data_IF_370858904090
#
_entry.id   IF_370858904090
#
_cell.length_a   1.000
_cell.length_b   1.000
_cell.length_c   1.000
_cell.angle_alpha   90.00
_cell.angle_beta   90.00
_cell.angle_gamma   90.00
#
_symmetry.space_group_name_H-M   'P 1'
#
loop_
_entity.id
_entity.type
_entity.pdbx_description
1 polymer ?
#
# COMPACT_ATOMS: atom_id res chain seq x y z
N UNK A 1 -39.00 -28.81 20.90
CA UNK A 1 -39.31 -27.87 19.64
C UNK A 1 -40.20 -26.22 20.40
N UNK A 2 -39.31 -25.78 20.78
CA UNK A 2 -39.73 -24.61 21.52
C UNK A 2 -38.28 -23.55 22.02
N UNK A 3 -38.16 -22.99 21.38
CA UNK A 3 -37.11 -21.74 21.84
C UNK A 3 -36.87 -20.92 20.81
N UNK A 4 -37.54 -20.24 20.89
CA UNK A 4 -37.37 -18.42 20.38
C UNK A 4 -37.50 -17.63 21.26
N UNK A 5 -35.95 -17.47 21.65
CA UNK A 5 -35.98 -15.93 22.13
C UNK A 5 -36.73 -14.90 23.01
N UNK A 6 -36.43 -15.12 24.38
CA UNK A 6 -37.40 -13.97 24.68
C UNK A 6 -36.48 -12.84 24.24
N UNK A 7 -37.07 -12.05 23.38
CA UNK A 7 -37.22 -10.58 23.39
C UNK A 7 -36.71 -9.41 24.60
N UNK A 8 -35.53 -9.72 25.41
CA UNK A 8 -35.78 -8.95 26.92
C UNK A 8 -35.37 -7.41 26.19
N UNK A 9 -36.08 -6.97 26.06
CA UNK A 9 -35.78 -5.25 26.23
C UNK A 9 -35.92 -4.78 27.75
N UNK A 10 -34.64 -5.00 28.40
CA UNK A 10 -34.80 -3.89 29.46
C UNK A 10 -34.41 -2.64 29.53
N UNK A 11 -35.61 -1.73 29.57
CA UNK A 11 -35.73 -0.50 29.61
C UNK A 11 -35.21 0.22 30.22
N UNK A 12 -33.73 0.66 30.17
CA UNK A 12 -33.12 1.91 30.87
C UNK A 12 -33.81 3.38 30.84
N UNK A 13 -34.77 2.66 31.70
CA UNK A 13 -35.89 4.11 32.65
C UNK A 13 -34.54 4.55 33.59
N UNK A 14 -33.76 5.21 32.68
CA UNK A 14 -32.80 6.50 34.04
C UNK A 14 -32.69 7.61 32.82
N UNK A 15 -33.21 8.68 32.83
CA UNK A 15 -33.43 9.99 32.46
C UNK A 15 -32.56 10.17 31.36
N UNK A 16 -33.40 10.52 30.48
CA UNK A 16 -32.95 11.78 29.00
C UNK A 16 -34.00 10.92 28.43
N UNK A 17 -35.27 11.91 27.48
CA UNK A 17 -36.14 12.14 26.44
C UNK A 17 -37.00 10.90 27.04
N UNK A 18 -38.00 11.78 27.47
CA UNK A 18 -39.27 10.74 27.55
C UNK A 18 -40.21 10.44 25.94
N UNK A 19 -39.80 11.13 24.99
CA UNK A 19 -39.99 10.87 23.24
C UNK A 19 -39.88 9.58 23.01
N UNK A 20 -38.73 8.88 23.20
CA UNK A 20 -38.37 7.79 22.93
C UNK A 20 -39.37 6.56 23.43
N UNK A 21 -39.79 6.86 24.84
CA UNK A 21 -40.34 6.04 25.60
C UNK A 21 -41.74 6.06 25.26
N UNK A 22 -42.83 7.12 24.77
CA UNK A 22 -43.57 7.09 24.24
C UNK A 22 -43.72 6.15 22.60
N UNK A 23 -42.82 6.74 21.83
CA UNK A 23 -42.90 6.03 20.43
C UNK A 23 -42.62 4.36 20.61
N UNK A 24 -41.83 3.65 21.62
CA UNK A 24 -41.65 2.54 21.70
C UNK A 24 -42.85 1.74 22.64
N UNK A 25 -43.47 2.44 23.32
CA UNK A 25 -44.77 1.72 23.84
C UNK A 25 -46.08 1.96 22.70
N UNK A 26 -46.16 2.96 21.65
CA UNK A 26 -46.80 3.13 20.91
C UNK A 26 -46.97 2.02 19.78
N UNK A 27 -45.66 1.51 19.83
CA UNK A 27 -44.96 0.63 18.65
C UNK A 27 -45.65 -1.28 19.42
N UNK A 28 -45.33 -1.01 20.42
CA UNK A 28 -45.36 -2.00 21.43
C UNK A 28 -46.95 -2.14 21.12
N UNK A 29 -47.68 -1.04 21.08
CA UNK A 29 -48.90 -1.43 21.69
C UNK A 29 -49.87 -1.94 20.04
N UNK A 30 -49.21 -1.45 18.91
CA UNK A 30 -49.39 -1.60 17.52
C UNK A 30 -49.23 -3.35 17.01
N UNK A 31 -47.88 -3.48 17.86
CA UNK A 31 -47.58 -5.11 17.63
C UNK A 31 -48.16 -5.78 18.00
N UNK A 32 -48.85 -5.51 19.30
CA UNK A 32 -48.85 -6.70 20.74
C UNK A 32 -50.37 -6.94 20.46
N UNK A 33 -51.15 -5.71 19.65
CA UNK A 33 -52.69 -5.48 19.52
C UNK A 33 -53.25 -5.16 18.28
N UNK A 34 -52.56 -6.22 17.75
CA UNK A 34 -53.59 -6.53 16.04
C UNK A 34 -54.84 -7.27 16.46
N UNK A 35 -56.14 -6.57 16.67
CA UNK A 35 -57.57 -6.73 16.73
C UNK A 35 -57.75 -5.67 17.20
N UNK A 36 -58.35 -4.56 16.72
CA UNK A 36 -59.52 -3.74 16.40
C UNK A 36 -59.52 -2.69 15.75
N UNK A 37 -60.63 -2.07 15.09
CA UNK A 37 -60.56 -1.39 14.22
C UNK A 37 -60.97 0.06 14.52
N UNK A 38 -60.41 1.08 13.51
CA UNK A 38 -60.32 2.54 13.48
C UNK A 38 -59.56 3.08 14.52
N UNK A 39 -59.06 4.48 14.49
CA UNK A 39 -58.93 5.75 13.50
C UNK A 39 -57.90 5.94 12.96
N UNK A 40 -57.96 7.21 11.91
CA UNK A 40 -56.87 7.43 10.92
C UNK A 40 -55.81 7.71 11.36
N UNK A 41 -54.05 6.97 11.46
CA UNK A 41 -53.38 7.40 11.67
C UNK A 41 -52.66 8.44 10.74
N UNK A 42 -52.64 9.77 11.58
CA UNK A 42 -51.67 10.94 11.11
C UNK A 42 -50.18 10.40 10.62
N UNK A 43 -50.63 10.46 9.10
CA UNK A 43 -48.93 10.47 8.96
C UNK A 43 -47.84 11.28 9.58
N UNK A 44 -47.42 10.58 10.56
CA UNK A 44 -46.10 11.32 11.34
C UNK A 44 -45.20 10.97 10.46
N UNK A 45 -45.14 12.26 9.86
CA UNK A 45 -43.94 12.14 8.86
C UNK A 45 -42.44 11.84 9.42
N UNK A 46 -41.92 10.78 8.88
CA UNK A 46 -41.00 9.69 8.67
C UNK A 46 -40.12 10.49 8.99
N UNK A 47 -39.46 11.82 8.52
CA UNK A 47 -37.97 12.29 8.51
C UNK A 47 -36.92 11.95 10.17
N UNK A 48 -37.75 11.96 10.68
CA UNK A 48 -36.12 11.70 12.10
C UNK A 48 -36.19 10.29 11.59
N UNK A 49 -36.64 9.11 11.11
CA UNK A 49 -36.16 7.83 11.27
C UNK A 49 -34.71 8.23 9.84
N UNK A 50 -35.14 8.76 9.02
CA UNK A 50 -33.69 8.97 8.16
C UNK A 50 -32.25 8.64 8.31
N UNK A 51 -31.53 8.52 9.96
CA UNK A 51 -30.45 9.15 10.33
C UNK A 51 -30.02 7.56 11.71
N UNK A 52 -30.54 6.92 11.87
CA UNK A 52 -30.11 5.89 12.43
C UNK A 52 -28.97 4.85 11.47
N UNK A 53 -27.84 5.20 11.27
CA UNK A 53 -26.94 4.50 10.32
C UNK A 53 -26.33 3.02 11.81
N UNK A 54 -26.89 1.46 11.13
CA UNK A 54 -26.39 0.84 12.36
C UNK A 54 -24.91 0.87 12.04
N UNK A 55 -24.42 0.85 13.08
CA UNK A 55 -22.66 0.68 13.52
C UNK A 55 -22.24 -0.84 13.21
N UNK A 56 -21.68 -1.42 12.72
CA UNK A 56 -21.12 -2.86 12.31
C UNK A 56 -20.62 -3.33 13.66
N UNK A 57 -20.86 -4.73 14.38
CA UNK A 57 -20.02 -5.32 15.43
C UNK A 57 -18.18 -5.37 14.66
N UNK A 58 -17.67 -3.85 15.36
CA UNK A 58 -16.46 -3.73 14.74
C UNK A 58 -15.72 -4.47 15.94
N UNK A 59 -14.28 -5.88 15.23
CA UNK A 59 -13.50 -6.58 15.95
C UNK A 59 -12.44 -5.56 16.37
N UNK A 60 -11.72 -5.67 17.05
CA UNK A 60 -10.51 -4.47 17.62
C UNK A 60 -9.88 -4.71 16.60
N UNK A 61 -9.53 -3.28 16.00
CA UNK A 61 -9.10 -3.62 14.23
C UNK A 61 -7.08 -4.15 14.57
N UNK A 62 -6.43 -4.70 14.38
CA UNK A 62 -5.18 -5.06 14.59
C UNK A 62 -4.62 -4.04 14.32
N UNK A 63 -3.97 -3.15 14.69
CA UNK A 63 -2.93 -1.84 13.84
C UNK A 63 -1.41 -2.36 13.90
N UNK A 64 -0.83 -1.29 13.79
CA UNK A 64 0.96 -1.25 14.31
C UNK A 64 1.20 -0.46 15.24
N UNK A 65 2.16 -0.84 15.91
CA UNK A 65 3.04 0.00 17.10
C UNK A 65 3.31 1.53 16.27
N UNK A 66 2.33 2.49 16.63
CA UNK A 66 2.65 3.73 16.51
C UNK A 66 4.44 4.66 17.10
N UNK A 67 4.80 4.01 18.27
CA UNK A 67 5.83 4.33 18.28
C UNK A 67 7.21 3.44 17.51
N UNK A 68 6.90 2.65 16.62
CA UNK A 68 7.62 1.55 15.82
C UNK A 68 8.18 1.90 14.25
N UNK A 69 6.53 3.09 14.41
CA UNK A 69 6.45 4.03 12.95
C UNK A 69 8.33 4.66 12.85
N UNK A 70 8.94 4.31 11.84
CA UNK A 70 9.86 5.22 11.20
C UNK A 70 9.53 5.37 9.43
N UNK A 71 10.69 6.45 9.19
CA UNK A 71 10.67 7.06 7.63
C UNK A 71 11.97 5.84 6.78
N UNK A 72 11.57 5.18 6.09
CA UNK A 72 12.56 4.22 5.24
C UNK A 72 12.55 4.93 3.77
N UNK A 73 13.98 4.94 3.14
CA UNK A 73 14.13 5.38 1.77
C UNK A 73 13.84 3.85 0.78
N UNK A 74 13.08 3.90 0.32
CA UNK A 74 12.33 2.65 -0.62
C UNK A 74 13.71 2.43 -1.70
N UNK A 75 14.43 2.99 -1.95
CA UNK A 75 15.83 2.74 -2.89
C UNK A 75 17.18 2.31 -1.88
N UNK A 76 17.04 2.38 -0.81
CA UNK A 76 17.73 1.36 -0.04
C UNK A 76 17.75 0.07 0.01
N UNK A 77 18.06 -0.72 -0.26
CA UNK A 77 18.79 -2.25 -0.47
C UNK A 77 18.98 -2.70 0.92
N UNK A 78 18.52 -3.88 1.41
CA UNK A 78 18.62 -4.90 2.10
C UNK A 78 19.44 -5.33 2.65
N UNK A 79 20.44 -5.34 1.38
CA UNK A 79 21.41 -6.42 0.98
C UNK A 79 22.56 -4.98 0.53
N UNK A 80 23.85 -5.08 1.13
CA UNK A 80 25.22 -4.38 0.97
C UNK A 80 26.47 -5.04 -0.20
N UNK A 81 26.62 -4.32 -1.26
CA UNK A 81 27.63 -5.15 -2.06
C UNK A 81 28.96 -5.33 -1.64
N UNK A 82 29.62 -6.38 -1.83
CA UNK A 82 31.00 -6.70 -1.09
C UNK A 82 32.01 -5.52 -1.67
N UNK A 83 31.87 -5.92 -3.29
CA UNK A 83 32.93 -4.84 -4.25
C UNK A 83 32.09 -3.92 -4.54
N UNK A 84 32.63 -2.74 -4.06
CA UNK A 84 32.52 -0.99 -4.39
C UNK A 84 33.56 -1.06 -6.02
N UNK A 85 33.36 -0.18 -6.78
CA UNK A 85 34.00 0.48 -7.81
C UNK A 85 35.36 1.16 -6.59
N UNK A 86 36.64 0.68 -7.02
CA UNK A 86 37.63 1.24 -6.63
C UNK A 86 39.37 0.99 -7.60
N UNK A 87 39.88 1.90 -7.10
CA UNK A 87 41.76 1.92 -8.09
C UNK A 87 41.58 0.40 -8.42
N UNK A 88 41.79 -0.59 -7.73
CA UNK A 88 42.29 -1.86 -8.05
C UNK A 88 40.82 -2.92 -8.48
N UNK A 89 39.89 -2.17 -8.66
CA UNK A 89 38.45 -3.07 -9.19
C UNK A 89 38.64 -2.60 -10.69
N UNK A 90 39.69 -1.91 -11.23
CA UNK A 90 40.06 -1.22 -12.64
C UNK A 90 39.50 -2.02 -14.16
N UNK A 91 39.28 -3.20 -13.99
CA UNK A 91 39.68 -3.61 -15.57
C UNK A 91 38.72 -3.72 -16.54
N UNK A 92 37.80 -2.32 -16.48
CA UNK A 92 36.96 -2.57 -17.86
C UNK A 92 37.08 -0.73 -18.15
N UNK A 93 37.44 -0.23 -17.49
CA UNK A 93 37.59 1.50 -17.77
C UNK A 93 39.23 2.47 -17.60
N UNK A 94 39.30 3.01 -17.65
CA UNK A 94 40.10 4.18 -17.73
C UNK A 94 40.54 5.21 -16.64
N UNK A 95 41.09 5.35 -16.04
CA UNK A 95 41.09 6.61 -15.37
C UNK A 95 40.36 7.66 -15.39
N UNK A 96 40.90 8.11 -16.96
CA UNK A 96 40.17 9.36 -17.63
C UNK A 96 38.98 9.24 -17.95
N UNK A 97 38.53 7.70 -18.76
CA UNK A 97 36.78 7.89 -18.56
C UNK A 97 36.34 7.74 -17.68
N UNK A 98 36.67 7.46 -16.27
CA UNK A 98 35.50 7.39 -15.30
C UNK A 98 36.05 9.00 -14.12
N UNK A 99 36.27 10.11 -14.87
CA UNK A 99 37.11 10.74 -14.20
C UNK A 99 35.70 11.89 -13.82
N UNK A 100 34.75 11.67 -13.97
CA UNK A 100 33.24 12.28 -14.11
C UNK A 100 32.94 11.88 -13.02
N UNK A 101 32.66 10.78 -12.40
CA UNK A 101 32.53 9.76 -11.14
C UNK A 101 33.11 9.32 -10.23
N UNK A 102 34.70 9.88 -10.19
CA UNK A 102 35.72 9.82 -9.61
C UNK A 102 35.61 10.04 -8.24
N UNK A 103 34.82 11.06 -7.65
CA UNK A 103 34.93 11.79 -6.06
C UNK A 103 33.49 10.65 -5.63
N UNK A 104 33.11 9.92 -5.92
CA UNK A 104 32.16 8.92 -5.49
C UNK A 104 32.02 7.54 -5.96
N UNK A 105 33.13 7.17 -6.63
CA UNK A 105 33.62 5.62 -6.61
C UNK A 105 33.16 5.00 -5.56
N UNK A 106 33.39 4.91 -4.43
CA UNK A 106 33.22 4.39 -3.03
C UNK A 106 31.49 3.95 -3.05
N UNK A 107 30.77 4.95 -3.66
CA UNK A 107 29.08 4.66 -3.53
C UNK A 107 28.98 3.77 -4.67
N UNK A 108 29.28 3.33 -5.86
CA UNK A 108 29.00 2.71 -6.81
C UNK A 108 29.26 1.33 -6.47
N UNK A 109 28.21 0.20 -7.27
CA UNK A 109 28.89 -1.04 -7.62
C UNK A 109 29.57 -1.30 -8.69
N UNK A 110 30.49 -2.65 -8.41
CA UNK A 110 31.26 -3.51 -9.51
C UNK A 110 30.27 -3.83 -10.64
N UNK A 111 30.21 -3.48 -11.72
CA UNK A 111 29.31 -4.15 -12.81
C UNK A 111 29.43 -5.82 -13.30
N UNK A 112 30.50 -5.79 -12.76
CA UNK A 112 30.83 -7.70 -13.10
C UNK A 112 30.92 -8.79 -12.20
N UNK A 113 30.75 -7.67 -10.77
CA UNK A 113 30.52 -8.43 -9.37
C UNK A 113 29.21 -8.58 -9.11
N UNK A 114 28.79 -9.40 -8.42
CA UNK A 114 27.79 -8.62 -7.39
C UNK A 114 26.16 -9.17 -7.89
N UNK A 115 26.30 -10.14 -8.56
CA UNK A 115 25.03 -10.97 -9.87
C UNK A 115 23.83 -11.18 -8.33
N UNK A 116 24.04 -11.77 -7.19
CA UNK A 116 22.87 -12.04 -6.51
C UNK A 116 22.77 -10.37 -6.30
N UNK A 117 22.95 -9.24 -5.75
CA UNK A 117 23.05 -8.13 -5.36
C UNK A 117 22.14 -7.05 -6.44
N UNK A 118 22.69 -6.95 -7.80
CA UNK A 118 22.15 -6.84 -8.61
C UNK A 118 20.80 -7.48 -9.10
N UNK A 119 20.64 -8.67 -9.19
CA UNK A 119 19.40 -9.39 -9.09
C UNK A 119 18.03 -8.63 -8.08
N UNK A 120 18.33 -8.44 -6.94
CA UNK A 120 18.01 -8.59 -5.69
C UNK A 120 17.62 -6.91 -5.76
N UNK A 121 17.82 -5.96 -6.07
CA UNK A 121 17.96 -4.69 -6.46
C UNK A 121 17.26 -4.34 -7.63
N UNK A 122 17.02 -5.04 -8.52
CA UNK A 122 16.25 -5.14 -9.71
C UNK A 122 14.43 -4.72 -9.51
N UNK A 123 13.76 -5.63 -9.13
CA UNK A 123 12.71 -5.12 -8.94
C UNK A 123 12.57 -3.68 -8.34
N UNK A 124 13.48 -3.73 -6.97
CA UNK A 124 12.96 -2.48 -6.05
C UNK A 124 13.25 -1.02 -7.50
N UNK A 125 14.09 -0.92 -8.01
CA UNK A 125 14.83 0.22 -8.88
C UNK A 125 13.39 -0.03 -10.29
N UNK A 126 13.41 -0.73 -10.86
CA UNK A 126 11.88 -0.78 -11.55
C UNK A 126 11.01 -0.42 -11.12
N UNK A 127 10.71 -0.72 -10.28
CA UNK A 127 9.61 -0.13 -9.84
C UNK A 127 9.09 1.49 -9.13
N UNK A 128 10.81 2.07 -8.67
CA UNK A 128 10.70 3.42 -8.60
C UNK A 128 10.83 3.66 -9.76
N UNK A 129 11.42 3.02 -11.42
CA UNK A 129 11.63 3.97 -12.31
C UNK A 129 10.39 4.39 -13.02
N UNK A 130 9.42 2.80 -13.03
CA UNK A 130 8.29 2.95 -13.25
C UNK A 130 7.04 4.02 -13.20
N UNK A 131 7.26 4.60 -11.75
CA UNK A 131 6.17 5.32 -10.89
C UNK A 131 7.07 6.65 -11.28
N UNK A 132 7.99 6.95 -11.30
CA UNK A 132 8.58 8.26 -10.77
C UNK A 132 9.14 9.35 -12.33
N UNK A 133 8.77 8.70 -13.66
CA UNK A 133 8.79 9.42 -14.03
C UNK A 133 10.51 10.08 -14.94
N UNK A 134 11.44 9.00 -14.16
CA UNK A 134 12.66 9.13 -14.14
C UNK A 134 13.07 8.39 -15.77
N UNK A 135 13.98 9.75 -16.00
CA UNK A 135 14.17 9.24 -17.91
C UNK A 135 14.29 7.90 -18.06
N UNK A 136 13.57 6.67 -18.80
CA UNK A 136 14.06 5.92 -19.49
C UNK A 136 13.92 5.93 -20.94
N UNK A 137 13.43 7.00 -21.71
CA UNK A 137 13.38 7.15 -23.17
C UNK A 137 14.82 6.50 -23.74
N UNK A 138 14.12 5.28 -23.94
CA UNK A 138 15.11 4.34 -24.97
C UNK A 138 15.51 2.97 -24.20
N UNK A 139 15.82 3.05 -22.93
CA UNK A 139 16.43 1.82 -22.38
C UNK A 139 15.35 1.19 -21.78
N UNK A 140 15.52 0.08 -22.13
CA UNK A 140 14.60 -1.23 -22.01
C UNK A 140 15.46 -2.00 -20.58
N UNK A 141 15.07 -1.87 -19.65
CA UNK A 141 15.49 -3.07 -18.64
C UNK A 141 15.28 -4.59 -18.35
N UNK A 142 15.67 -5.79 -18.82
CA UNK A 142 15.16 -6.80 -18.45
C UNK A 142 15.62 -7.53 -17.25
N UNK A 143 16.40 -7.68 -16.91
CA UNK A 143 17.09 -7.98 -15.46
C UNK A 143 18.06 -7.20 -14.94
N UNK A 144 18.52 -7.52 -13.35
CA UNK A 144 19.24 -7.28 -12.44
C UNK A 144 21.12 -7.14 -12.99
N UNK A 145 21.52 -8.44 -13.51
CA UNK A 145 22.93 -8.74 -13.95
C UNK A 145 22.76 -9.68 -15.16
N UNK A 146 23.58 -9.46 -16.17
CA UNK A 146 24.36 -10.63 -16.74
C UNK A 146 25.25 -10.61 -17.05
N UNK A 147 26.69 -11.71 -17.50
CA UNK A 147 27.99 -11.71 -17.90
C UNK A 147 28.06 -11.42 -19.28
N UNK A 148 27.79 -11.30 -19.98
CA UNK A 148 27.20 -11.18 -21.32
C UNK A 148 27.57 -9.57 -21.49
N UNK A 149 27.88 -9.27 -22.38
CA UNK A 149 28.42 -7.24 -22.84
C UNK A 149 27.39 -7.10 -23.80
N UNK A 150 26.72 -5.76 -23.49
CA UNK A 150 26.05 -5.05 -24.52
C UNK A 150 26.47 -3.89 -24.72
N UNK A 151 27.31 -3.68 -25.65
CA UNK A 151 27.59 -2.44 -26.14
C UNK A 151 26.48 -1.23 -26.22
N UNK A 152 25.24 -1.48 -26.32
CA UNK A 152 24.45 -0.17 -27.20
C UNK A 152 23.04 0.02 -25.92
N UNK A 153 22.75 0.76 -25.53
CA UNK A 153 21.46 1.47 -24.94
C UNK A 153 20.61 1.56 -25.69
N UNK A 154 20.18 1.20 -27.30
CA UNK A 154 19.15 1.06 -27.59
C UNK A 154 18.29 -0.47 -27.73
N UNK A 155 18.91 -1.59 -27.29
CA UNK A 155 18.64 -3.08 -27.21
C UNK A 155 18.30 -3.41 -25.98
N UNK A 156 17.36 -4.06 -25.37
CA UNK A 156 17.48 -4.97 -23.83
C UNK A 156 18.86 -4.99 -23.64
N UNK A 157 19.13 -4.38 -21.98
CA UNK A 157 20.00 -4.47 -21.31
C UNK A 157 19.57 -5.23 -19.72
N UNK A 158 20.76 -5.09 -19.25
CA UNK A 158 20.83 -5.58 -18.02
C UNK A 158 21.09 -4.38 -16.93
N UNK A 159 20.66 -4.21 -15.22
CA UNK A 159 20.92 -2.87 -14.97
C UNK A 159 22.72 -3.03 -14.72
N UNK A 160 23.87 -3.79 -14.42
CA UNK A 160 24.48 -3.71 -14.59
C UNK A 160 25.31 -3.52 -15.69
N UNK A 161 25.20 -3.63 -16.71
CA UNK A 161 25.63 -3.58 -18.26
C UNK A 161 25.19 -1.62 -18.64
N UNK A 162 24.04 -1.16 -18.19
CA UNK A 162 24.04 0.07 -18.03
C UNK A 162 24.68 1.01 -17.33
N UNK A 163 25.00 0.39 -16.10
CA UNK A 163 26.10 0.84 -15.44
C UNK A 163 27.99 0.90 -15.94
N UNK A 164 27.85 -0.17 -16.30
CA UNK A 164 29.68 -0.51 -17.54
C UNK A 164 29.08 0.56 -18.53
N UNK A 165 28.36 1.25 -19.57
CA UNK A 165 28.58 1.34 -20.31
C UNK A 165 28.44 3.50 -20.13
N UNK A 166 27.99 3.84 -18.72
CA UNK A 166 27.80 5.06 -18.14
C UNK A 166 28.50 5.35 -17.85
N UNK A 167 29.81 4.34 -16.47
CA UNK A 167 30.99 4.31 -16.26
C UNK A 167 31.76 5.27 -16.76
N UNK A 168 31.86 4.55 -18.10
CA UNK A 168 33.24 4.83 -19.56
C UNK A 168 32.79 6.14 -20.19
N UNK A 169 31.56 6.90 -19.91
CA UNK A 169 30.75 8.25 -20.96
C UNK A 169 30.60 9.10 -20.29
N UNK A 170 31.25 10.24 -20.12
CA UNK A 170 30.67 11.73 -19.76
C UNK A 170 29.42 12.37 -20.11
N UNK A 171 29.32 11.65 -21.75
CA UNK A 171 28.15 12.19 -22.42
C UNK A 171 27.06 11.11 -22.13
N UNK A 172 26.93 10.31 -21.87
CA UNK A 172 26.05 9.39 -21.48
C UNK A 172 25.40 9.37 -19.96
N UNK A 173 26.43 10.10 -18.90
CA UNK A 173 26.26 10.49 -17.75
C UNK A 173 25.60 11.39 -17.51
N UNK A 174 25.76 12.19 -18.50
CA UNK A 174 25.08 13.85 -18.09
C UNK A 174 23.48 13.58 -18.84
N UNK A 175 23.44 12.48 -19.98
CA UNK A 175 22.37 12.28 -20.42
C UNK A 175 21.24 11.46 -19.27
N UNK A 176 22.16 10.77 -18.48
CA UNK A 176 21.32 9.60 -17.76
C UNK A 176 21.32 9.86 -16.32
N UNK A 177 21.92 10.96 -15.86
CA UNK A 177 22.25 11.11 -14.38
C UNK A 177 21.43 10.86 -13.43
N UNK A 178 20.56 11.10 -13.67
CA UNK A 178 19.52 10.72 -12.38
C UNK A 178 19.02 8.70 -12.08
N UNK A 179 18.87 8.36 -13.49
CA UNK A 179 18.63 6.84 -13.83
C UNK A 179 20.23 6.50 -13.32
N UNK A 180 21.41 6.85 -13.62
CA UNK A 180 22.53 7.07 -13.36
C UNK A 180 22.46 6.43 -11.90
N UNK A 181 22.43 7.15 -10.99
CA UNK A 181 22.66 7.48 -9.74
C UNK A 181 21.71 6.59 -9.12
N UNK A 182 20.10 5.88 -9.84
CA UNK A 182 19.38 5.19 -9.08
C UNK A 182 19.75 3.80 -8.99
N UNK A 183 20.42 3.39 -10.58
CA UNK A 183 20.91 2.11 -10.60
C UNK A 183 22.08 1.64 -10.39
N UNK A 184 22.97 2.86 -10.56
CA UNK A 184 24.59 2.21 -10.27
C UNK A 184 25.02 2.82 -9.09
N UNK A 185 24.25 3.52 -8.03
CA UNK A 185 24.92 3.24 -6.84
C UNK A 185 24.32 2.11 -5.90
N UNK A 186 25.18 2.48 -4.89
CA UNK A 186 24.38 1.46 -3.90
C UNK A 186 23.31 1.61 -2.62
N UNK A 187 23.07 2.97 -2.90
CA UNK A 187 21.61 3.57 -2.17
C UNK A 187 20.33 4.41 -3.09
N UNK A 188 20.90 3.81 -4.52
CA UNK A 188 20.05 4.76 -5.18
C UNK A 188 20.36 6.27 -4.95
N UNK A 189 21.19 6.83 -4.49
CA UNK A 189 20.83 7.96 -4.24
C UNK A 189 22.25 9.04 -5.14
N UNK A 190 21.37 9.88 -5.67
CA UNK A 190 22.64 10.69 -6.01
C UNK A 190 23.59 12.01 -4.96
N UNK A 191 24.72 11.89 -5.17
CA UNK A 191 25.35 12.07 -3.39
C UNK A 191 25.78 13.64 -3.10
N UNK A 192 25.69 14.04 -4.58
CA UNK A 192 25.59 15.94 -4.59
C UNK A 192 23.71 16.26 -4.66
N UNK A 193 22.88 15.15 -4.03
CA UNK A 193 21.81 16.35 -3.65
C UNK A 193 21.55 16.30 -2.49
N UNK A 194 20.79 17.69 -2.23
CA UNK A 194 20.73 18.28 -1.01
C UNK A 194 19.34 18.30 -0.38
N UNK A 195 18.50 18.06 -1.30
CA UNK A 195 17.12 18.16 -1.08
C UNK A 195 16.39 16.85 -1.31
N UNK A 196 16.57 16.01 -0.21
CA UNK A 196 15.84 14.42 -0.27
C UNK A 196 14.35 14.38 -0.65
N UNK A 197 13.83 15.09 0.14
CA UNK A 197 12.18 15.77 -0.42
C UNK A 197 11.35 15.91 -1.31
N UNK A 198 11.97 16.20 -2.57
CA UNK A 198 11.07 17.05 -3.42
C UNK A 198 11.19 15.77 -4.64
N UNK A 199 12.05 14.46 -4.83
CA UNK A 199 12.28 13.86 -5.45
C UNK A 199 11.63 12.84 -5.80
N UNK A 200 11.75 11.83 -4.38
CA UNK A 200 11.35 10.65 -4.72
C UNK A 200 10.56 10.29 -3.66
N UNK A 201 9.32 9.12 -3.69
CA UNK A 201 9.07 8.34 -2.63
C UNK A 201 9.48 8.02 -1.40
N UNK A 202 9.16 8.18 -0.05
CA UNK A 202 9.42 7.98 1.02
C UNK A 202 8.52 6.42 1.25
N UNK A 203 8.89 6.00 1.96
CA UNK A 203 8.11 4.60 2.81
C UNK A 203 8.33 4.99 4.23
N UNK A 204 7.34 4.12 4.98
CA UNK A 204 7.47 3.93 6.45
C UNK A 204 7.52 2.19 6.77
N UNK A 205 8.15 2.31 7.37
CA UNK A 205 8.56 0.68 8.42
C UNK A 205 7.69 0.81 9.50
N UNK A 206 6.91 -0.34 10.05
CA UNK A 206 6.31 0.11 11.38
C UNK A 206 6.38 -1.96 11.60
N UNK A 207 5.72 -2.14 13.15
CA UNK A 207 5.88 -3.53 13.88
C UNK A 207 4.84 -3.66 13.80
N UNK A 208 4.31 -4.41 12.95
CA UNK A 208 2.42 -5.00 13.06
C UNK A 208 2.62 -6.47 14.01
N UNK A 209 1.67 -6.92 14.56
CA UNK A 209 2.04 -8.07 15.30
C UNK A 209 0.98 -9.21 14.34
N UNK A 210 1.44 -10.50 14.69
CA UNK A 210 0.89 -11.41 13.53
C UNK A 210 0.22 -12.42 14.40
N UNK A 211 -0.08 -12.48 15.85
CA UNK A 211 -1.09 -13.31 16.26
C UNK A 211 -1.97 -12.15 16.96
N UNK A 212 -2.74 -12.62 18.07
CA UNK A 212 -3.75 -12.16 19.05
C UNK A 212 -2.88 -11.53 20.29
N UNK A 213 -1.67 -12.24 20.40
CA UNK A 213 -0.74 -11.85 21.61
C UNK A 213 0.40 -10.98 21.17
N UNK A 214 0.77 -9.53 21.41
CA UNK A 214 2.18 -8.87 20.84
C UNK A 214 3.35 -9.41 21.14
N UNK A 215 3.44 -10.88 21.34
CA UNK A 215 4.57 -11.63 21.84
C UNK A 215 4.93 -11.90 20.41
N UNK A 216 4.27 -11.87 19.08
CA UNK A 216 4.73 -12.16 17.58
C UNK A 216 4.38 -10.86 16.86
N UNK A 217 5.77 -10.47 16.68
CA UNK A 217 5.84 -9.37 15.74
C UNK A 217 6.54 -9.04 14.56
N UNK A 218 5.78 -8.56 13.37
CA UNK A 218 6.89 -8.33 12.15
C UNK A 218 6.84 -6.75 11.93
N UNK A 219 8.18 -6.57 11.10
CA UNK A 219 8.57 -5.43 10.97
C UNK A 219 8.27 -5.11 9.47
N UNK A 220 7.43 -4.33 9.30
CA UNK A 220 6.44 -4.40 7.38
C UNK A 220 6.93 -2.97 6.51
N UNK A 221 7.55 -3.26 5.73
CA UNK A 221 7.49 -1.56 4.88
C UNK A 221 6.75 -1.39 4.12
N UNK A 222 5.81 -0.42 4.92
CA UNK A 222 4.92 0.32 3.31
C UNK A 222 4.97 1.65 2.90
N UNK A 223 4.13 1.59 2.07
CA UNK A 223 4.41 2.88 1.50
C UNK A 223 3.17 3.59 1.35
N UNK A 224 2.43 4.67 1.85
CA UNK A 224 0.54 5.19 1.43
C UNK A 224 0.51 5.99 0.01
N UNK A 225 -0.13 6.37 -0.40
CA UNK A 225 -0.78 6.50 -1.98
C UNK A 225 0.07 8.04 -2.32
N UNK A 226 0.39 9.14 -0.95
CA UNK A 226 0.92 10.31 -0.81
C UNK A 226 2.25 10.37 -0.90
N UNK A 227 2.45 9.49 -0.71
CA UNK A 227 4.12 9.04 -0.53
C UNK A 227 4.47 8.39 -1.89
N UNK A 228 4.46 8.13 -2.58
CA UNK A 228 4.42 6.94 -3.38
C UNK A 228 5.11 7.74 -5.03
N UNK A 229 4.25 9.12 -4.75
CA UNK A 229 5.29 10.01 -5.74
C UNK A 229 4.86 9.33 -7.51
N UNK A 230 3.56 9.21 -7.62
CA UNK A 230 3.03 8.35 -8.78
C UNK A 230 3.13 9.29 -10.14
N UNK A 231 3.63 8.76 -10.93
CA UNK A 231 3.08 9.79 -12.42
C UNK A 231 1.80 10.07 -12.57
N UNK A 232 2.19 11.86 -12.79
CA UNK A 232 1.04 12.72 -13.23
C UNK A 232 -0.45 11.66 -13.54
N UNK A 233 -0.44 10.74 -14.75
CA UNK A 233 -1.19 10.06 -15.48
C UNK A 233 -2.00 9.05 -14.04
N UNK A 234 -0.98 8.47 -13.92
CA UNK A 234 -1.42 7.00 -12.88
C UNK A 234 -2.32 8.10 -11.18
N UNK A 235 -2.07 9.25 -11.20
CA UNK A 235 -2.38 9.96 -9.99
C UNK A 235 -3.74 10.86 -9.62
N UNK A 236 -3.69 10.57 -11.67
CA UNK A 236 -5.12 11.36 -12.16
C UNK A 236 -6.63 10.35 -12.22
N UNK A 237 -5.93 9.03 -11.84
CA UNK A 237 -6.98 7.50 -11.77
C UNK A 237 -7.14 7.82 -10.07
N UNK A 238 -6.44 8.26 -9.41
CA UNK A 238 -6.77 7.69 -8.07
C UNK A 238 -7.84 9.00 -7.49
N UNK A 239 -8.94 8.48 -7.10
CA UNK A 239 -9.79 9.35 -7.12
C UNK A 239 -10.22 9.58 -5.69
N UNK A 240 -9.66 8.97 -4.77
CA UNK A 240 -9.86 9.03 -3.17
C UNK A 240 -9.05 9.82 -2.51
N UNK A 241 -10.12 10.86 -2.06
CA UNK A 241 -9.40 12.51 -1.22
C UNK A 241 -7.74 11.90 -0.03
N UNK A 242 -8.53 11.19 1.16
CA UNK A 242 -7.73 10.18 2.05
C UNK A 242 -6.53 9.63 1.43
N UNK A 243 -5.07 10.34 0.46
CA UNK A 243 -4.10 9.78 0.19
C UNK A 243 -2.96 8.87 1.08
N UNK A 244 -3.27 10.61 2.15
CA UNK A 244 -2.04 9.58 3.50
C UNK A 244 -2.65 8.78 3.85
N UNK A 245 -3.69 7.91 4.10
CA UNK A 245 -3.89 7.01 4.91
C UNK A 245 -4.20 5.28 4.16
N UNK A 246 -4.62 5.54 2.54
CA UNK A 246 -4.79 4.63 2.07
C UNK A 246 -2.72 3.66 1.22
N UNK A 247 -2.60 2.65 1.53
CA UNK A 247 -1.42 1.87 1.19
C UNK A 247 -1.52 1.40 -0.65
N UNK A 248 -0.31 2.03 -1.14
CA UNK A 248 -0.16 1.50 -2.31
C UNK A 248 -0.50 0.11 -3.04
N UNK A 249 -1.55 -0.20 -3.88
CA UNK A 249 -2.04 -1.51 -4.34
C UNK A 249 -0.36 -2.10 -4.99
N UNK A 250 0.31 -1.86 -5.55
CA UNK A 250 1.26 -2.35 -6.52
C UNK A 250 2.57 -2.19 -5.58
N UNK A 251 2.45 -2.39 -4.23
CA UNK A 251 3.92 -1.96 -3.33
C UNK A 251 3.75 -2.61 -2.25
N UNK A 252 5.18 -3.93 -1.82
CA UNK A 252 5.06 -4.63 -0.90
C UNK A 252 4.10 -5.68 -0.46
N UNK A 253 4.26 -6.99 -1.06
CA UNK A 253 3.71 -8.25 -1.01
C UNK A 253 3.06 -8.54 -0.07
N UNK A 254 4.08 -8.18 0.82
CA UNK A 254 4.34 -8.51 2.25
C UNK A 254 3.31 -7.93 3.12
N UNK A 255 2.53 -6.68 2.85
CA UNK A 255 1.95 -5.86 3.69
C UNK A 255 0.54 -6.15 3.35
N UNK A 256 0.15 -6.67 1.96
CA UNK A 256 -1.00 -7.15 1.73
C UNK A 256 -1.50 -8.64 1.87
N UNK A 257 -0.19 -9.23 1.85
CA UNK A 257 -0.44 -10.44 2.81
C UNK A 257 -0.60 -10.66 4.23
N UNK A 258 -0.02 -9.88 4.32
CA UNK A 258 -0.37 -9.21 6.09
C UNK A 258 -1.79 -8.96 6.15
N UNK A 259 -1.71 -7.99 6.18
CA UNK A 259 -3.53 -7.27 5.85
C UNK A 259 -4.68 -8.12 5.84
N UNK A 260 -4.49 -8.90 4.38
CA UNK A 260 -5.22 -10.20 4.28
C UNK A 260 -5.46 -11.25 5.44
N UNK A 261 -4.76 -11.59 6.01
CA UNK A 261 -4.54 -12.95 6.95
C UNK A 261 -4.69 -12.34 8.18
N UNK A 262 -4.64 -10.96 8.79
CA UNK A 262 -4.58 -10.58 10.28
C UNK A 262 -5.79 -9.58 10.38
N UNK A 263 -6.34 -9.09 9.31
CA UNK A 263 -7.39 -8.14 9.40
C UNK A 263 -8.24 -9.09 8.68
N UNK A 264 -8.94 -8.88 7.32
CA UNK A 264 -9.36 -9.66 6.28
C UNK A 264 -10.15 -10.88 6.79
N UNK A 265 -9.31 -11.55 6.53
CA UNK A 265 -9.94 -13.62 7.23
C UNK A 265 -10.25 -13.04 8.38
N UNK A 266 -10.08 -12.64 9.57
CA UNK A 266 -10.67 -13.26 10.85
C UNK A 266 -11.86 -12.00 10.80
N UNK A 267 -12.08 -11.17 10.45
CA UNK A 267 -13.22 -10.02 9.64
C UNK A 267 -14.24 -10.82 9.18
N UNK A 268 -13.98 -11.57 8.27
CA UNK A 268 -14.30 -13.02 7.82
C UNK A 268 -15.41 -13.95 8.69
N UNK A 269 -13.69 -14.47 9.13
CA UNK A 269 -14.37 -16.14 9.81
C UNK A 269 -15.28 -15.76 11.52
N UNK A 270 -15.40 -14.13 11.73
CA UNK A 270 -16.47 -13.54 12.63
C UNK A 270 -17.28 -13.29 11.86
N UNK A 271 -17.93 -13.17 11.15
CA UNK A 271 -18.93 -12.28 10.47
C UNK A 271 -20.45 -13.07 10.40
N UNK A 272 -20.82 -13.30 11.92
CA UNK A 272 -22.05 -13.06 12.10
C UNK A 272 -23.06 -11.77 12.09
N UNK A 273 -22.32 -10.72 11.62
CA UNK A 273 -23.22 -9.55 11.54
C UNK A 273 -24.41 -9.76 10.74
N UNK A 274 -25.49 -8.81 10.96
CA UNK A 274 -26.58 -8.19 9.86
C UNK A 274 -25.90 -6.94 8.74
N UNK A 275 -24.47 -6.92 9.20
CA UNK A 275 -23.66 -6.03 8.11
C UNK A 275 -22.75 -6.87 7.66
N UNK A 276 -22.60 -7.54 6.24
CA UNK A 276 -21.89 -8.12 5.90
C UNK A 276 -20.64 -7.34 5.39
N UNK A 277 -19.49 -8.00 4.80
CA UNK A 277 -18.16 -7.32 3.87
C UNK A 277 -19.33 -7.09 2.81
N UNK A 278 -18.74 -5.72 2.16
CA UNK A 278 -19.30 -5.06 0.66
C UNK A 278 -18.95 -6.36 -0.08
N UNK A 279 -19.98 -5.94 -1.35
CA UNK A 279 -19.83 -7.16 -2.23
C UNK A 279 -18.48 -7.32 -2.98
N UNK A 280 -17.80 -6.11 -3.16
CA UNK A 280 -16.13 -6.03 -3.58
C UNK A 280 -15.02 -6.95 -2.79
N UNK A 281 -15.04 -6.64 -1.39
CA UNK A 281 -14.71 -7.43 -0.59
C UNK A 281 -14.70 -8.54 -0.05
N UNK A 282 -15.90 -9.23 -0.62
CA UNK A 282 -16.09 -10.66 -0.57
C UNK A 282 -15.71 -11.56 -1.27
N UNK A 283 -15.64 -10.78 -2.53
CA UNK A 283 -14.48 -11.74 -3.37
C UNK A 283 -12.51 -11.97 -3.58
N UNK A 284 -12.64 -11.38 -2.41
CA UNK A 284 -11.03 -11.69 -1.87
C UNK A 284 -10.42 -13.11 -1.25
N UNK A 285 -9.91 -13.43 -2.03
CA UNK A 285 -9.42 -15.13 -1.87
C UNK A 285 -7.56 -14.89 -1.58
N UNK A 286 -7.24 -14.53 -2.06
CA UNK A 286 -5.66 -13.39 -1.44
C UNK A 286 -5.07 -12.24 -1.05
N UNK A 287 -3.90 -11.57 -0.63
CA UNK A 287 -3.66 -10.52 -0.23
C UNK A 287 -3.49 -9.92 -1.31
N UNK A 288 -2.34 -10.41 -2.52
CA UNK A 288 -1.44 -9.93 -3.57
C UNK A 288 -1.80 -10.78 -4.43
N UNK A 289 -1.76 -9.94 -5.42
CA UNK A 289 -1.57 -10.38 -7.30
C UNK A 289 -0.59 -9.10 -7.57
N UNK A 290 0.22 -9.71 -8.58
CA UNK A 290 1.17 -9.25 -9.27
C UNK A 290 0.21 -8.96 -11.04
N UNK A 291 -0.11 -9.77 -11.20
CA UNK A 291 -1.04 -9.60 -12.37
C UNK A 291 -2.40 -8.54 -12.24
N UNK A 292 -2.84 -8.27 -10.68
CA UNK A 292 -3.88 -7.38 -10.75
C UNK A 292 -5.51 -7.92 -10.92
N UNK A 293 -5.59 -9.02 -10.79
CA UNK A 293 -6.49 -10.38 -10.54
C UNK A 293 -7.49 -9.75 -9.59
N UNK A 294 -9.37 -9.74 -10.33
CA UNK A 294 -10.17 -9.24 -9.26
C UNK A 294 -10.34 -10.01 -7.84
N UNK A 295 -9.46 -11.08 -7.85
CA UNK A 295 -9.52 -11.79 -6.33
C UNK A 295 -8.64 -11.49 -5.69
N UNK A 296 -8.16 -10.41 -5.60
CA UNK A 296 -6.79 -10.11 -4.53
C UNK A 296 -7.30 -8.97 -3.89
N UNK A 297 -6.80 -8.66 -2.80
CA UNK A 297 -6.96 -7.69 -1.75
C UNK A 297 -6.28 -6.51 -2.47
N UNK A 298 -5.50 -6.36 -3.14
CA UNK A 298 -4.42 -4.87 -3.76
C UNK A 298 -5.50 -4.84 -5.06
N UNK A 299 -5.84 -5.54 -6.01
CA UNK A 299 -6.81 -5.28 -6.64
C UNK A 299 -7.97 -5.06 -6.44
N UNK A 300 -8.90 -5.28 -5.31
CA UNK A 300 -9.76 -4.82 -4.91
C UNK A 300 -9.61 -3.29 -4.51
N UNK A 301 -8.44 -3.28 -3.50
CA UNK A 301 -8.43 -1.76 -2.67
C UNK A 301 -7.88 -0.69 -4.52
N UNK A 302 -7.44 -1.49 -5.22
CA UNK A 302 -6.97 -0.25 -6.41
C UNK A 302 -7.96 0.14 -6.84
N UNK A 303 -9.20 -0.72 -7.25
CA UNK A 303 -10.38 -0.35 -7.87
C UNK A 303 -10.97 0.43 -6.75
N UNK A 304 -11.34 0.08 -5.93
CA UNK A 304 -11.89 1.43 -5.18
C UNK A 304 -11.14 2.45 -5.05
N UNK A 305 -9.90 2.64 -5.22
CA UNK A 305 -9.05 3.79 -5.31
C UNK A 305 -9.24 4.70 -6.20
N UNK A 306 -9.58 3.68 -7.40
CA UNK A 306 -10.04 4.38 -9.23
C UNK A 306 -11.32 5.08 -8.84
N UNK A 307 -12.21 3.93 -8.32
CA UNK A 307 -13.57 4.62 -8.55
C UNK A 307 -14.29 6.01 -7.94
N UNK A 308 -14.87 6.70 -8.52
CA UNK A 308 -15.84 8.11 -8.53
C UNK A 308 -16.22 8.33 -7.15
N UNK A 309 -17.13 6.75 -7.07
CA UNK A 309 -18.47 6.68 -5.71
C UNK A 309 -18.32 5.55 -5.35
N UNK A 310 -18.32 5.18 -3.92
CA UNK A 310 -18.08 4.00 -3.21
C UNK A 310 -19.31 4.31 -2.18
N UNK A 311 -19.80 3.31 -2.10
CA UNK A 311 -20.98 3.06 -1.05
C UNK A 311 -20.29 3.06 0.65
N UNK A 312 -21.01 3.97 1.63
CA UNK A 312 -20.46 3.26 2.71
C UNK A 312 -19.80 2.37 3.48
N UNK A 313 -20.10 1.09 3.32
CA UNK A 313 -19.68 -0.13 3.75
C UNK A 313 -18.56 -0.30 2.79
N UNK A 314 -18.47 -0.14 1.43
CA UNK A 314 -17.23 -0.16 0.72
C UNK A 314 -16.15 0.70 1.00
N UNK A 315 -16.34 1.71 1.91
CA UNK A 315 -15.68 2.84 2.11
C UNK A 315 -14.72 2.02 3.71
N UNK A 316 -15.82 1.81 4.69
CA UNK A 316 -15.15 1.48 5.35
C UNK A 316 -14.96 0.52 5.24
N UNK A 317 -15.06 -0.87 4.31
CA UNK A 317 -13.77 -2.26 4.58
C UNK A 317 -12.45 -1.59 4.10
N UNK A 318 -12.66 -0.39 2.65
CA UNK A 318 -11.52 0.01 2.71
C UNK A 318 -10.55 0.79 3.61
N UNK A 319 -11.18 1.61 4.20
CA UNK A 319 -10.30 2.06 6.02
C UNK A 319 -9.76 1.00 6.54
N UNK A 320 -10.55 -0.33 6.57
CA UNK A 320 -10.09 -1.39 7.40
C UNK A 320 -9.11 -1.97 6.80
N UNK A 321 -9.24 -2.49 5.45
CA UNK A 321 -8.20 -3.65 4.94
C UNK A 321 -7.15 -2.81 4.10
N UNK A 322 -7.35 -1.30 3.46
CA UNK A 322 -6.45 -0.96 2.20
C UNK A 322 -6.09 0.30 2.88
N UNK A 323 -6.23 0.46 4.42
CA UNK A 323 -5.05 1.97 5.07
C UNK A 323 -3.79 1.50 5.44
N UNK A 324 -2.95 1.89 6.08
CA UNK A 324 -1.87 1.77 6.61
C UNK A 324 -2.58 1.11 8.63
N UNK A 325 -3.47 2.14 8.78
CA UNK A 325 -3.78 2.02 10.42
C UNK A 325 -4.89 1.27 10.72
N UNK A 326 -5.94 0.67 9.63
CA UNK A 326 -6.84 -0.43 9.66
C UNK A 326 -7.73 0.30 10.71
N UNK A 327 -8.65 1.60 10.59
CA UNK A 327 -9.39 1.85 11.39
C UNK A 327 -10.48 2.17 10.88
#
# INVERSE_FOLDING_TARGET
>A
MLTETKITIAVAAGGGNSALGVSINEFLRLYLFKNEEFDEVLTLDNEDFKSVIPVRKKIKAVTYNESSKSSFDPRKSSSVPSEKISDSTYDSHTSFQMKHIRQHRDKLVNWKKESSWWRSIYKQRFYIMKNQNIFTEKINFVEGFSSSVIWSLNSEIHMNQFCYLIYGSYSKYDKYKELFWLICSIDGKNPEETNDDKKISSSEKATFPTEDDSSNEKTITYMTLSQAKKKASDIANIKVSEKDKYVVYDWSEEWWNWSYKYRFEKDQADENSAFPLSNEFKKAKKGWDSALGQESLNSICKNFYEKENSSPDEKEDALRYCSAEGK
#
